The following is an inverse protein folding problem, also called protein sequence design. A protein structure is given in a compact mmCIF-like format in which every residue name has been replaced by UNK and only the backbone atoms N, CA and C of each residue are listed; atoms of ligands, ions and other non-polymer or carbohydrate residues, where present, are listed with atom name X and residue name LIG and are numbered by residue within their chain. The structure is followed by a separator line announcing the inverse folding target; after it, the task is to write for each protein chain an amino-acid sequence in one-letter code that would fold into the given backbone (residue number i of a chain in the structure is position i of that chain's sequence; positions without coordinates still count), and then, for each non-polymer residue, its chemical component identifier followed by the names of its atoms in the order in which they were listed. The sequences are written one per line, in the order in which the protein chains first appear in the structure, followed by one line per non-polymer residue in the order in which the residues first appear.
data_IF_172138982487
#
_entry.id   IF_172138982487
#
_cell.length_a   1.000
_cell.length_b   1.000
_cell.length_c   1.000
_cell.angle_alpha   90.00
_cell.angle_beta   90.00
_cell.angle_gamma   90.00
#
_symmetry.space_group_name_H-M   'P 1'
#
loop_
_entity.id
_entity.type
_entity.pdbx_description
1 polymer ?
#
# COMPACT_ATOMS: atom_id res chain seq x y z
N UNK A 1 -5.69 10.20 -32.39
CA UNK A 1 -6.06 9.71 -30.97
C UNK A 1 -5.60 8.32 -31.49
N UNK A 2 -4.58 7.98 -30.57
CA UNK A 2 -4.31 6.07 -31.03
C UNK A 2 -5.28 5.45 -29.78
N UNK A 3 -6.42 4.42 -30.38
CA UNK A 3 -6.81 3.57 -29.58
C UNK A 3 -6.87 2.58 -30.11
N UNK A 4 -6.38 1.19 -28.79
CA UNK A 4 -5.93 0.08 -29.34
C UNK A 4 -6.90 -0.53 -28.47
N UNK A 5 -7.28 -2.00 -28.89
CA UNK A 5 -8.23 -2.98 -27.79
C UNK A 5 -6.97 -4.49 -27.72
N UNK A 6 -7.17 -4.26 -26.19
CA UNK A 6 -5.99 -5.36 -25.67
C UNK A 6 -6.69 -6.53 -25.33
N UNK A 7 -7.03 -7.50 -26.55
CA UNK A 7 -7.58 -8.10 -26.61
C UNK A 7 -7.09 -9.79 -25.58
N UNK A 8 -5.70 -9.38 -25.80
CA UNK A 8 -4.83 -10.67 -24.62
C UNK A 8 -4.57 -10.41 -23.53
N UNK A 9 -5.25 -8.89 -22.64
CA UNK A 9 -5.47 -8.64 -21.46
C UNK A 9 -6.42 -9.70 -21.05
N UNK A 10 -6.32 -10.22 -19.71
CA UNK A 10 -7.39 -10.61 -18.78
C UNK A 10 -7.77 -9.82 -17.96
N UNK A 11 -8.74 -9.22 -18.11
CA UNK A 11 -9.38 -8.20 -17.04
C UNK A 11 -10.64 -9.22 -16.45
N UNK A 12 -10.97 -10.12 -16.90
CA UNK A 12 -12.10 -11.07 -15.74
C UNK A 12 -13.20 -10.58 -16.20
N UNK A 13 -13.68 -9.89 -16.91
CA UNK A 13 -15.33 -9.10 -17.85
C UNK A 13 -15.15 -9.76 -18.75
N UNK A 14 -15.84 -9.84 -19.41
CA UNK A 14 -17.16 -9.82 -20.73
C UNK A 14 -16.63 -9.17 -21.63
N UNK A 15 -15.64 -7.50 -21.67
CA UNK A 15 -15.57 -7.01 -22.26
C UNK A 15 -13.93 -6.70 -22.38
N UNK A 16 -13.35 -6.87 -23.61
CA UNK A 16 -11.76 -6.37 -24.35
C UNK A 16 -11.44 -4.46 -23.10
N UNK A 17 -10.13 -4.83 -22.85
CA UNK A 17 -9.72 -3.69 -22.20
C UNK A 17 -9.55 -2.95 -23.56
N UNK A 18 -9.96 -1.93 -23.96
CA UNK A 18 -9.50 -0.25 -24.27
C UNK A 18 -8.52 0.47 -24.22
N UNK A 19 -7.72 0.38 -24.74
CA UNK A 19 -6.82 2.16 -24.02
C UNK A 19 -6.79 2.93 -25.07
N UNK A 20 -6.58 4.07 -24.75
CA UNK A 20 -6.07 5.47 -25.27
C UNK A 20 -4.84 6.12 -25.24
N UNK A 21 -4.00 6.48 -25.78
CA UNK A 21 -3.29 7.32 -25.64
C UNK A 21 -2.96 8.99 -25.75
N UNK A 22 -3.01 9.18 -24.33
CA UNK A 22 -3.38 10.93 -24.53
C UNK A 22 -1.67 11.73 -24.09
N UNK A 23 -1.32 12.28 -24.50
CA UNK A 23 -0.43 13.39 -23.46
C UNK A 23 -1.03 14.79 -23.60
N UNK A 24 -1.08 14.98 -21.89
CA UNK A 24 -1.85 16.07 -21.24
C UNK A 24 -0.71 16.79 -20.36
N UNK A 25 -0.85 17.85 -19.87
CA UNK A 25 0.12 18.69 -19.23
C UNK A 25 -0.80 18.26 -17.65
N UNK A 26 -0.85 17.47 -16.61
CA UNK A 26 -1.23 17.33 -15.66
C UNK A 26 -0.49 18.29 -14.45
N UNK A 27 -1.50 18.88 -13.90
CA UNK A 27 -1.14 19.67 -12.55
C UNK A 27 -0.79 18.99 -11.68
N UNK A 28 1.03 18.61 -11.38
CA UNK A 28 1.12 18.09 -10.82
C UNK A 28 1.44 18.55 -9.15
N UNK A 29 1.04 20.08 -9.07
CA UNK A 29 0.95 20.53 -7.61
C UNK A 29 0.04 19.63 -6.50
N UNK A 30 -0.91 19.05 -7.38
CA UNK A 30 -1.97 18.21 -6.17
C UNK A 30 -0.79 17.44 -5.46
N UNK A 31 -0.23 16.04 -6.13
CA UNK A 31 0.99 15.33 -6.07
C UNK A 31 1.77 15.88 -5.07
N UNK A 32 2.99 16.70 -5.55
CA UNK A 32 3.70 17.79 -4.42
C UNK A 32 3.03 17.86 -3.31
N UNK A 33 2.05 18.44 -3.10
CA UNK A 33 1.45 18.34 -1.63
C UNK A 33 1.66 17.31 -1.17
N UNK A 34 0.52 16.24 -1.53
CA UNK A 34 0.87 14.59 -1.23
C UNK A 34 2.03 13.97 -0.61
N UNK A 35 3.48 14.46 -1.48
CA UNK A 35 4.45 13.49 -1.37
C UNK A 35 5.61 14.43 0.07
N UNK A 36 4.88 15.89 0.57
CA UNK A 36 4.93 16.31 1.25
C UNK A 36 4.19 16.43 2.62
N UNK A 37 3.22 15.00 2.55
CA UNK A 37 2.34 15.10 3.57
C UNK A 37 3.10 13.93 4.16
N UNK A 38 3.68 14.11 5.79
CA UNK A 38 3.74 13.63 6.81
C UNK A 38 4.87 12.10 6.26
N UNK A 39 6.10 12.30 6.36
CA UNK A 39 6.47 10.89 7.30
C UNK A 39 5.82 10.86 8.52
N UNK A 40 4.98 10.38 8.31
CA UNK A 40 4.39 9.97 9.65
C UNK A 40 5.51 8.96 10.64
N UNK A 41 5.72 9.21 11.69
CA UNK A 41 6.54 8.61 12.75
C UNK A 41 5.59 7.24 13.14
N UNK A 42 6.55 6.08 13.22
CA UNK A 42 5.78 5.12 13.68
C UNK A 42 6.07 4.92 15.38
N UNK A 43 5.20 5.14 15.33
CA UNK A 43 4.34 4.97 16.94
C UNK A 43 4.52 3.32 17.93
N UNK A 44 4.79 2.56 16.65
CA UNK A 44 4.91 1.39 17.18
C UNK A 44 6.38 1.29 18.11
N UNK A 45 7.28 1.78 17.71
CA UNK A 45 8.73 1.99 17.82
C UNK A 45 8.52 2.66 19.59
N UNK A 46 7.54 3.13 19.77
CA UNK A 46 7.33 3.76 21.11
C UNK A 46 7.03 2.84 21.98
N UNK A 47 6.55 1.05 21.61
CA UNK A 47 6.48 0.38 22.85
C UNK A 47 8.29 -0.43 23.22
N UNK A 48 8.99 0.18 22.86
CA UNK A 48 10.52 -0.16 22.75
C UNK A 48 10.65 0.76 23.67
N UNK A 49 11.55 0.16 25.09
CA UNK A 49 12.19 1.04 25.99
C UNK A 49 13.12 1.89 25.72
N UNK A 50 14.12 1.67 25.06
CA UNK A 50 15.23 2.35 25.03
C UNK A 50 14.73 3.30 24.15
N UNK A 51 14.01 3.38 22.95
CA UNK A 51 13.54 4.71 22.05
C UNK A 51 13.16 5.45 23.02
N UNK A 52 12.03 4.84 23.65
CA UNK A 52 11.37 6.29 25.03
C UNK A 52 12.40 6.67 25.81
N UNK A 53 13.71 5.97 26.40
CA UNK A 53 13.91 6.67 26.86
C UNK A 53 15.05 8.06 26.26
N UNK A 54 15.53 7.69 25.19
CA UNK A 54 16.51 8.38 23.91
C UNK A 54 15.21 9.63 23.65
N UNK A 55 14.50 9.51 23.49
CA UNK A 55 12.91 10.61 23.04
C UNK A 55 12.98 11.37 24.09
N UNK A 56 12.92 10.94 25.13
CA UNK A 56 12.82 11.37 26.67
C UNK A 56 14.01 12.72 26.88
N UNK A 57 14.55 11.73 26.79
CA UNK A 57 16.23 12.69 26.96
C UNK A 57 16.80 13.71 25.27
N UNK A 58 15.95 13.90 24.56
CA UNK A 58 16.15 14.84 23.29
C UNK A 58 15.19 15.68 23.40
N UNK A 59 13.89 15.23 24.43
CA UNK A 59 12.64 16.25 24.56
C UNK A 59 13.40 17.44 26.02
N UNK A 60 13.75 16.23 26.65
CA UNK A 60 14.34 17.67 28.26
C UNK A 60 15.36 18.46 27.54
N UNK A 61 16.39 18.19 26.38
CA UNK A 61 17.42 18.92 26.18
C UNK A 61 16.89 19.87 25.02
N UNK A 62 15.88 19.39 24.22
CA UNK A 62 15.27 20.61 24.03
C UNK A 62 14.10 21.39 24.25
N UNK A 63 13.50 21.59 25.21
CA UNK A 63 12.46 21.87 26.01
C UNK A 63 12.91 23.48 26.96
N UNK A 64 15.02 23.26 26.67
CA UNK A 64 15.77 24.20 27.77
C UNK A 64 14.89 25.58 27.59
N UNK A 65 14.63 25.91 28.66
CA UNK A 65 13.96 27.28 28.65
C UNK A 65 14.05 29.06 27.81
N UNK A 66 13.36 28.97 26.95
CA UNK A 66 13.20 29.99 26.09
C UNK A 66 12.64 31.10 26.55
N UNK A 67 13.01 32.28 26.27
CA UNK A 67 11.94 33.68 26.46
C UNK A 67 11.08 33.24 26.93
N UNK A 68 10.12 33.87 27.18
CA UNK A 68 8.43 34.00 27.18
C UNK A 68 7.98 34.50 25.90
N UNK A 69 7.65 33.57 25.52
CA UNK A 69 6.73 33.80 24.00
C UNK A 69 5.90 34.99 23.77
N UNK A 70 5.83 35.95 23.00
CA UNK A 70 4.86 37.16 22.94
C UNK A 70 3.90 36.84 23.12
N UNK A 71 3.57 35.71 22.61
CA UNK A 71 2.07 35.61 22.76
C UNK A 71 1.53 33.96 23.10
N UNK A 72 0.16 33.69 23.43
CA UNK A 72 0.17 31.93 23.66
C UNK A 72 0.38 30.90 22.20
N UNK A 73 -0.35 31.65 21.47
CA UNK A 73 -0.05 31.15 19.88
C UNK A 73 1.42 30.79 19.82
N UNK A 74 2.08 31.88 19.94
CA UNK A 74 3.67 31.33 19.34
C UNK A 74 4.29 30.50 20.33
N UNK A 75 4.28 30.33 21.80
CA UNK A 75 4.55 29.18 22.69
C UNK A 75 3.93 28.44 22.04
N UNK A 76 2.91 28.04 21.95
CA UNK A 76 1.87 26.82 21.25
C UNK A 76 2.48 26.29 20.05
N UNK A 77 2.63 27.39 19.13
CA UNK A 77 3.94 26.83 17.75
C UNK A 77 4.81 26.01 18.52
N UNK A 78 5.84 26.86 19.14
CA UNK A 78 6.96 26.83 19.36
C UNK A 78 7.39 25.12 20.19
N UNK A 79 5.84 24.86 20.94
CA UNK A 79 6.03 23.78 21.59
C UNK A 79 5.46 22.41 20.89
N UNK A 80 4.56 22.47 20.05
CA UNK A 80 4.57 21.38 18.66
C UNK A 80 5.56 21.18 18.21
N UNK A 81 6.09 22.62 17.82
CA UNK A 81 7.64 22.15 16.56
C UNK A 81 8.50 21.39 17.46
N UNK A 82 9.15 21.80 18.72
CA UNK A 82 10.43 20.86 19.59
C UNK A 82 9.30 19.56 19.58
N UNK A 83 8.46 18.94 19.94
CA UNK A 83 7.60 17.86 20.05
C UNK A 83 7.97 17.05 18.88
N UNK A 84 7.74 17.42 17.92
CA UNK A 84 7.58 17.00 16.49
C UNK A 84 9.37 16.97 16.07
N UNK A 85 10.21 17.68 16.32
CA UNK A 85 11.40 17.82 16.00
C UNK A 85 12.44 17.12 16.73
N UNK A 86 12.06 16.60 18.18
CA UNK A 86 12.49 15.30 18.90
C UNK A 86 11.96 14.21 18.23
N UNK A 87 10.54 14.36 18.25
CA UNK A 87 10.15 12.74 17.72
C UNK A 87 10.76 12.50 16.48
N UNK A 88 10.95 13.47 15.17
CA UNK A 88 11.55 12.84 14.10
C UNK A 88 13.04 12.50 13.98
N UNK A 89 13.91 13.10 15.32
CA UNK A 89 15.24 12.44 15.68
C UNK A 89 15.23 11.15 15.90
N UNK A 90 14.40 10.62 17.21
CA UNK A 90 14.22 9.57 17.68
C UNK A 90 13.66 8.53 17.42
N UNK A 91 12.69 8.64 16.83
CA UNK A 91 11.70 7.31 16.04
C UNK A 91 11.68 7.70 15.12
N UNK A 92 11.73 6.01 14.26
CA UNK A 92 12.24 6.20 13.24
C UNK A 92 10.70 6.34 12.47
N UNK A 93 10.92 6.88 10.92
CA UNK A 93 10.16 7.23 10.05
C UNK A 93 8.95 5.76 9.64
N UNK A 94 7.46 5.75 9.79
CA UNK A 94 6.81 4.91 9.15
C UNK A 94 7.18 4.49 7.74
N UNK A 95 7.63 3.50 7.72
CA UNK A 95 7.56 2.43 6.47
C UNK A 95 6.74 2.30 5.44
N UNK A 96 6.97 2.11 4.22
CA UNK A 96 6.26 2.05 3.25
C UNK A 96 5.07 0.44 3.86
N UNK A 97 3.92 0.48 3.88
CA UNK A 97 3.67 -0.96 4.16
C UNK A 97 3.38 -1.71 2.97
N UNK A 98 3.80 -2.93 2.85
CA UNK A 98 3.55 -3.66 1.93
C UNK A 98 2.14 -4.35 1.60
N UNK A 99 1.29 -3.56 0.47
CA UNK A 99 -0.34 -3.73 0.56
C UNK A 99 -0.29 -4.66 0.36
N UNK A 100 0.45 -5.94 -0.08
CA UNK A 100 -0.47 -7.44 -0.53
C UNK A 100 0.79 -8.51 0.40
N UNK A 101 0.34 -8.73 1.44
CA UNK A 101 1.41 -9.39 2.20
C UNK A 101 0.56 -11.04 2.04
N UNK A 102 -0.44 -10.96 1.55
CA UNK A 102 -1.21 -12.60 1.61
C UNK A 102 -1.28 -13.11 0.25
N UNK A 103 -0.94 -12.17 -0.87
CA UNK A 103 -0.52 -12.89 -2.35
C UNK A 103 0.83 -12.80 -2.65
N UNK A 104 0.72 -14.73 -2.53
CA UNK A 104 2.40 -15.35 -2.22
C UNK A 104 2.86 -15.87 -4.17
N UNK A 105 3.61 -16.26 -3.91
CA UNK A 105 4.20 -17.01 -5.13
C UNK A 105 2.81 -18.04 -6.10
N UNK A 106 2.86 -18.85 -5.35
CA UNK A 106 1.07 -19.98 -5.58
C UNK A 106 0.00 -18.59 -6.41
N UNK A 107 -0.30 -17.85 -5.68
CA UNK A 107 -0.94 -17.09 -6.18
C UNK A 107 -0.77 -16.26 -7.75
N UNK A 108 0.73 -15.97 -7.57
CA UNK A 108 1.48 -15.73 -8.97
C UNK A 108 1.00 -16.86 -10.08
N UNK A 109 1.46 -17.93 -9.69
CA UNK A 109 1.29 -18.96 -10.75
C UNK A 109 0.43 -19.65 -11.15
N UNK A 110 -0.77 -19.41 -10.11
CA UNK A 110 -2.36 -19.96 -10.45
C UNK A 110 -2.98 -18.53 -11.67
N UNK A 111 -2.96 -17.41 -10.83
CA UNK A 111 -2.72 -16.43 -11.79
C UNK A 111 -2.04 -16.17 -13.38
N UNK A 112 -1.06 -16.72 -13.33
CA UNK A 112 -0.55 -16.96 -14.80
C UNK A 112 -0.86 -18.07 -15.82
N UNK A 113 -1.21 -19.66 -15.00
CA UNK A 113 -1.69 -20.70 -15.78
C UNK A 113 -3.15 -19.64 -16.31
N UNK A 114 -3.98 -19.25 -15.86
CA UNK A 114 -5.02 -18.87 -15.97
C UNK A 114 -5.22 -17.44 -17.01
N UNK A 115 -4.09 -17.01 -17.66
CA UNK A 115 -3.94 -15.58 -17.96
C UNK A 115 -3.31 -16.20 -19.50
N UNK A 116 -2.44 -17.95 -19.26
CA UNK A 116 -1.93 -18.18 -20.48
C UNK A 116 -2.93 -19.13 -20.97
N UNK A 117 -3.87 -19.74 -20.45
CA UNK A 117 -5.13 -20.16 -20.86
C UNK A 117 -6.12 -19.28 -21.36
N UNK A 118 -6.04 -18.27 -20.77
CA UNK A 118 -7.39 -17.24 -21.65
C UNK A 118 -6.43 -16.90 -23.20
N UNK A 119 -5.50 -16.79 -23.07
CA UNK A 119 -4.54 -16.03 -24.22
C UNK A 119 -4.73 -17.41 -25.27
N UNK A 120 -4.63 -18.84 -24.57
CA UNK A 120 -4.94 -19.96 -26.14
C UNK A 120 -6.33 -19.67 -26.42
N UNK A 121 -7.51 -19.25 -25.12
CA UNK A 121 -8.69 -19.78 -26.08
C UNK A 121 -8.89 -18.58 -26.65
N UNK A 122 -8.57 -17.34 -26.74
CA UNK A 122 -8.46 -16.36 -27.45
C UNK A 122 -7.95 -16.60 -28.61
N UNK A 123 -7.20 -17.20 -28.86
CA UNK A 123 -6.04 -18.00 -30.36
C UNK A 123 -6.65 -18.94 -30.67
N UNK A 124 -7.40 -19.82 -30.18
CA UNK A 124 -8.50 -20.97 -30.45
C UNK A 124 -9.64 -20.68 -30.75
N UNK A 125 -9.94 -19.09 -31.10
CA UNK A 125 -11.25 -18.58 -31.24
C UNK A 125 -12.15 -19.15 -30.22
N UNK A 126 -12.72 -19.72 -29.01
CA UNK A 126 -12.75 -19.70 -27.79
C UNK A 126 -13.85 -21.08 -28.28
N UNK A 127 -12.84 -22.34 -28.95
CA UNK A 127 -13.47 -23.80 -28.61
C UNK A 127 -14.06 -24.40 -27.53
N UNK A 128 -14.57 -24.96 -27.07
CA UNK A 128 -15.57 -25.51 -25.98
C UNK A 128 -14.52 -26.41 -25.30
N UNK A 129 -13.51 -27.11 -25.59
CA UNK A 129 -12.41 -27.17 -24.94
C UNK A 129 -11.59 -25.91 -23.96
N UNK A 130 -11.44 -25.14 -24.84
CA UNK A 130 -10.39 -24.47 -24.51
C UNK A 130 -10.74 -22.98 -23.45
N UNK A 131 -12.20 -22.94 -23.53
CA UNK A 131 -13.21 -21.93 -22.83
C UNK A 131 -13.55 -23.16 -21.55
N UNK A 132 -13.76 -24.06 -21.17
CA UNK A 132 -13.78 -24.99 -20.19
C UNK A 132 -12.35 -25.02 -19.40
N UNK A 133 -11.07 -25.37 -20.11
CA UNK A 133 -9.97 -25.10 -19.36
C UNK A 133 -9.77 -24.03 -18.85
N UNK A 134 -10.11 -22.88 -19.47
CA UNK A 134 -10.22 -21.49 -18.66
C UNK A 134 -11.51 -21.24 -17.53
N UNK A 135 -12.29 -21.75 -17.92
CA UNK A 135 -13.20 -21.65 -16.75
C UNK A 135 -13.04 -22.25 -15.52
N UNK A 136 -11.91 -23.42 -15.55
CA UNK A 136 -11.43 -24.40 -14.43
C UNK A 136 -10.61 -23.66 -13.92
N UNK A 137 -9.56 -23.14 -14.56
CA UNK A 137 -8.47 -22.46 -14.18
C UNK A 137 -8.80 -21.00 -13.33
N UNK A 138 -9.63 -20.39 -13.82
CA UNK A 138 -10.34 -19.02 -13.08
C UNK A 138 -10.96 -19.96 -11.67
N UNK A 139 -11.91 -20.80 -12.37
CA UNK A 139 -12.30 -21.26 -10.85
C UNK A 139 -11.14 -21.65 -9.57
N UNK A 140 -10.09 -22.33 -9.96
CA UNK A 140 -9.38 -22.62 -8.61
C UNK A 140 -8.59 -21.15 -8.58
N UNK A 141 -8.28 -20.43 -9.36
CA UNK A 141 -7.51 -19.16 -8.78
C UNK A 141 -8.41 -18.64 -7.93
N UNK A 142 -10.06 -18.13 -8.26
CA UNK A 142 -10.64 -17.06 -7.30
C UNK A 142 -10.60 -18.49 -5.88
N UNK A 143 -10.71 -19.71 -5.89
CA UNK A 143 -11.31 -20.52 -4.86
C UNK A 143 -9.62 -20.29 -3.83
N UNK A 144 -7.98 -20.32 -4.59
CA UNK A 144 -6.88 -20.37 -3.80
C UNK A 144 -6.75 -19.26 -3.35
N UNK A 145 -6.77 -17.67 -4.04
CA UNK A 145 -7.02 -16.32 -3.55
C UNK A 145 -7.97 -16.21 -2.41
N UNK A 146 -9.32 -16.52 -2.62
CA UNK A 146 -10.37 -16.55 -1.89
C UNK A 146 -9.76 -17.65 0.13
N UNK A 147 -9.04 -18.59 -0.35
CA UNK A 147 -8.61 -19.11 0.86
C UNK A 147 -7.44 -18.32 1.20
N UNK A 148 -6.06 -18.50 0.47
CA UNK A 148 -4.82 -17.34 1.40
C UNK A 148 -5.07 -15.76 1.93
N UNK A 149 -6.74 -15.02 1.32
CA UNK A 149 -6.91 -13.79 1.73
C UNK A 149 -7.88 -13.77 3.03
N UNK A 150 -8.40 -15.13 3.38
CA UNK A 150 -9.14 -15.33 4.68
C UNK A 150 -7.99 -15.78 5.62
N UNK A 151 -7.17 -16.64 5.49
CA UNK A 151 -6.21 -17.55 6.29
C UNK A 151 -5.54 -15.95 7.15
N UNK A 152 -4.96 -14.99 5.66
CA UNK A 152 -4.11 -14.01 6.28
C UNK A 152 -5.00 -13.34 7.04
N UNK A 153 -5.99 -13.02 6.68
CA UNK A 153 -6.98 -11.91 7.87
C UNK A 153 -6.73 -12.28 9.04
N UNK A 154 -7.00 -13.83 9.08
CA UNK A 154 -7.12 -14.83 10.25
C UNK A 154 -6.03 -14.60 11.14
N UNK A 155 -4.51 -14.54 10.41
CA UNK A 155 -3.75 -14.61 10.94
C UNK A 155 -3.19 -12.76 11.62
N UNK A 156 -4.03 -12.03 11.12
CA UNK A 156 -3.75 -10.77 11.42
C UNK A 156 -4.86 -10.58 12.82
N UNK A 157 -5.90 -11.26 12.80
CA UNK A 157 -7.12 -10.66 14.04
C UNK A 157 -6.35 -11.22 15.25
N UNK A 158 -5.78 -12.51 15.21
CA UNK A 158 -5.01 -13.38 16.67
C UNK A 158 -4.22 -12.74 16.88
N UNK A 159 -2.94 -12.11 16.11
CA UNK A 159 -1.86 -11.46 15.95
C UNK A 159 -2.23 -9.76 16.66
N UNK A 160 -3.51 -9.28 16.40
CA UNK A 160 -3.81 -7.83 16.98
C UNK A 160 -5.04 -8.29 18.28
N UNK A 161 -5.31 -9.30 18.48
CA UNK A 161 -6.03 -10.22 19.80
C UNK A 161 -5.08 -10.51 21.18
N UNK A 162 -4.01 -10.76 20.51
CA UNK A 162 -3.25 -11.24 21.51
C UNK A 162 -1.66 -10.28 21.98
N UNK A 163 -2.79 -8.90 21.72
CA UNK A 163 -1.61 -7.64 22.28
C UNK A 163 -2.67 -7.14 22.69
#
# INVERSE_FOLDING_TARGET
MDIRTFRGANVDSDHFLVASKLRHKINRSYHKKRNNVNKNIDIEYLKNTKIVNDYRKELKNTIVVRDVAPTVEIAWQDLKETIINASRKTIPEMQERKNNLWFDEECSDITKKKNEAYKTMIQKHYTRAAEERYKELRREEKRTHKKKKREYIWKIYIETSNI
#
